data_IF_389573046765
#
_entry.id   IF_389573046765
#
_cell.length_a   1.000
_cell.length_b   1.000
_cell.length_c   1.000
_cell.angle_alpha   90.00
_cell.angle_beta   90.00
_cell.angle_gamma   90.00
#
_symmetry.space_group_name_H-M   'P 1'
#
loop_
_entity.id
_entity.type
_entity.pdbx_description
1 polymer ?
#
# COMPACT_ATOMS: atom_id res chain seq x y z
N UNK A 1 -11.09 -38.16 18.50
CA UNK A 1 -12.01 -38.71 17.24
C UNK A 1 -12.38 -37.96 16.73
N UNK A 2 -11.93 -37.05 15.86
CA UNK A 2 -12.41 -36.03 15.32
C UNK A 2 -12.49 -35.71 14.07
N UNK A 3 -14.07 -35.23 13.84
CA UNK A 3 -14.99 -35.72 13.07
C UNK A 3 -14.18 -35.60 11.66
N UNK A 4 -14.31 -36.61 10.36
CA UNK A 4 -13.44 -36.51 9.34
C UNK A 4 -14.69 -36.11 8.64
N UNK A 5 -15.57 -36.44 8.70
CA UNK A 5 -17.31 -36.17 8.17
C UNK A 5 -17.86 -34.99 7.34
N UNK A 6 -16.69 -33.61 7.67
CA UNK A 6 -17.48 -32.68 7.23
C UNK A 6 -16.20 -32.24 5.78
N UNK A 7 -15.22 -33.07 5.40
CA UNK A 7 -14.45 -32.34 3.97
C UNK A 7 -14.99 -33.42 3.23
N UNK A 8 -15.94 -34.50 3.07
CA UNK A 8 -15.79 -35.29 1.91
C UNK A 8 -17.59 -34.95 1.90
N UNK A 9 -18.41 -34.23 1.80
CA UNK A 9 -19.42 -33.34 1.61
C UNK A 9 -19.42 -32.94 -0.11
N UNK A 10 -19.67 -33.67 -0.81
CA UNK A 10 -19.92 -32.98 -2.57
C UNK A 10 -20.53 -31.78 -2.86
N UNK A 11 -19.57 -30.94 -3.06
CA UNK A 11 -19.57 -29.39 -2.70
C UNK A 11 -19.85 -29.77 -4.11
N UNK A 12 -19.33 -30.01 -5.14
CA UNK A 12 -19.30 -30.03 -6.59
C UNK A 12 -20.70 -31.03 -7.04
N UNK A 13 -21.55 -30.43 -7.89
CA UNK A 13 -22.23 -30.67 -8.50
C UNK A 13 -22.09 -31.02 -9.74
N UNK A 14 -20.05 -30.93 -10.71
CA UNK A 14 -19.88 -31.07 -11.66
C UNK A 14 -19.12 -32.48 -11.24
N UNK A 15 -18.94 -33.37 -12.38
CA UNK A 15 -18.13 -34.75 -11.91
C UNK A 15 -16.84 -35.24 -12.14
N UNK A 16 -16.13 -33.92 -13.22
CA UNK A 16 -14.85 -33.29 -13.16
C UNK A 16 -14.58 -32.59 -12.26
N UNK A 17 -15.11 -31.82 -11.62
CA UNK A 17 -14.54 -30.95 -10.24
C UNK A 17 -14.34 -32.05 -8.99
N UNK A 18 -15.00 -33.27 -9.01
CA UNK A 18 -14.95 -34.35 -8.28
C UNK A 18 -13.65 -34.92 -8.60
N UNK A 19 -13.50 -35.25 -9.89
CA UNK A 19 -12.30 -36.13 -9.99
C UNK A 19 -10.68 -34.94 -9.78
N UNK A 20 -11.13 -34.00 -9.88
CA UNK A 20 -9.97 -33.28 -10.12
C UNK A 20 -9.90 -33.32 -8.49
N UNK A 21 -10.25 -32.83 -7.42
CA UNK A 21 -10.03 -32.78 -5.99
C UNK A 21 -9.47 -34.23 -5.73
N UNK A 22 -10.33 -35.29 -6.36
CA UNK A 22 -9.39 -36.52 -5.76
C UNK A 22 -7.49 -37.09 -6.23
N UNK A 23 -7.71 -36.69 -7.76
CA UNK A 23 -6.35 -37.25 -8.72
C UNK A 23 -5.60 -36.20 -8.59
N UNK A 24 -5.96 -34.28 -7.86
CA UNK A 24 -4.62 -33.41 -8.15
C UNK A 24 -3.50 -33.56 -7.80
N UNK A 25 -3.36 -33.97 -6.22
CA UNK A 25 -2.30 -34.63 -5.54
C UNK A 25 -2.29 -36.10 -5.21
N UNK A 26 -2.65 -36.65 -6.47
CA UNK A 26 -2.64 -38.15 -6.24
C UNK A 26 -0.85 -38.82 -7.38
N UNK A 27 -0.35 -39.60 -6.42
CA UNK A 27 1.30 -39.98 -6.89
C UNK A 27 0.71 -40.70 -8.60
N UNK A 28 0.08 -41.13 -8.81
CA UNK A 28 -0.39 -41.64 -9.80
C UNK A 28 -2.09 -41.42 -10.07
N UNK A 29 -1.91 -40.42 -10.89
CA UNK A 29 -3.43 -39.84 -11.01
C UNK A 29 -4.00 -40.72 -12.17
N UNK A 30 -5.46 -41.00 -12.12
CA UNK A 30 -5.89 -41.31 -13.08
C UNK A 30 -6.15 -40.21 -14.06
N UNK A 31 -6.52 -40.99 -15.39
CA UNK A 31 -7.07 -39.99 -16.57
C UNK A 31 -8.60 -39.34 -16.17
N UNK A 32 -9.07 -38.79 -16.30
CA UNK A 32 -10.52 -38.42 -16.50
C UNK A 32 -10.80 -38.22 -17.90
N UNK A 33 -11.77 -39.45 -18.44
CA UNK A 33 -11.96 -39.42 -20.07
C UNK A 33 -13.36 -38.85 -20.67
N UNK A 34 -14.22 -38.11 -19.88
CA UNK A 34 -15.20 -37.92 -20.24
C UNK A 34 -15.19 -35.87 -20.17
N UNK A 35 -15.97 -35.06 -20.91
CA UNK A 35 -15.94 -33.72 -20.90
C UNK A 35 -16.29 -33.17 -19.79
N UNK A 36 -15.27 -32.25 -19.77
CA UNK A 36 -15.00 -31.32 -18.65
C UNK A 36 -15.70 -30.09 -19.14
N UNK A 37 -16.68 -29.41 -18.82
CA UNK A 37 -17.05 -28.32 -19.43
C UNK A 37 -17.24 -27.32 -18.48
N UNK A 38 -17.40 -27.93 -16.82
CA UNK A 38 -16.78 -27.01 -15.89
C UNK A 38 -15.42 -26.78 -15.51
N UNK A 39 -14.29 -26.97 -16.42
CA UNK A 39 -13.08 -26.94 -16.16
C UNK A 39 -12.77 -26.07 -17.56
N UNK A 40 -11.87 -24.77 -17.43
CA UNK A 40 -11.37 -23.96 -18.83
C UNK A 40 -9.64 -23.66 -18.33
N UNK A 41 -8.95 -23.98 -19.09
CA UNK A 41 -7.72 -24.11 -19.34
C UNK A 41 -7.23 -22.61 -20.11
N UNK A 42 -6.28 -21.77 -19.20
CA UNK A 42 -6.40 -20.43 -20.14
C UNK A 42 -4.63 -20.40 -20.61
N UNK A 43 -4.19 -19.42 -21.29
CA UNK A 43 -2.95 -19.76 -21.28
C UNK A 43 -2.54 -18.05 -21.56
N UNK A 44 -2.06 -17.29 -21.26
CA UNK A 44 -1.93 -16.06 -21.37
C UNK A 44 -0.54 -15.34 -21.72
N UNK A 45 -0.27 -14.42 -22.71
CA UNK A 45 1.00 -13.66 -22.96
C UNK A 45 1.87 -13.28 -21.72
N UNK A 46 1.03 -12.62 -20.59
CA UNK A 46 1.41 -11.74 -19.44
C UNK A 46 0.66 -11.81 -18.41
N UNK A 47 1.19 -11.72 -17.40
CA UNK A 47 -0.01 -11.48 -16.39
C UNK A 47 -1.18 -10.25 -16.22
N UNK A 48 -0.90 -9.22 -17.33
CA UNK A 48 -1.64 -8.31 -17.59
C UNK A 48 -2.67 -8.79 -18.34
N UNK A 49 -2.32 -9.44 -19.01
CA UNK A 49 -3.49 -10.67 -20.23
C UNK A 49 -4.24 -11.05 -19.84
N UNK A 50 -3.78 -12.05 -18.16
CA UNK A 50 -4.24 -12.83 -17.58
C UNK A 50 -4.99 -12.33 -16.65
N UNK A 51 -4.79 -11.43 -16.24
CA UNK A 51 -5.80 -10.52 -15.24
C UNK A 51 -7.18 -10.07 -15.75
N UNK A 52 -6.87 -10.01 -16.97
CA UNK A 52 -7.78 -9.08 -18.06
C UNK A 52 -8.97 -10.22 -18.05
N UNK A 53 -8.36 -11.26 -18.88
CA UNK A 53 -9.48 -12.79 -18.85
C UNK A 53 -9.51 -13.18 -18.00
N UNK A 54 -8.88 -13.15 -16.61
CA UNK A 54 -9.89 -12.99 -15.38
C UNK A 54 -11.43 -12.52 -15.39
N UNK A 55 -10.84 -11.10 -15.42
CA UNK A 55 -12.08 -10.02 -14.83
C UNK A 55 -13.44 -10.29 -15.99
N UNK A 56 -12.66 -10.46 -17.42
CA UNK A 56 -13.80 -10.51 -18.44
C UNK A 56 -14.77 -11.83 -18.17
N UNK A 57 -13.62 -13.22 -17.56
CA UNK A 57 -14.53 -14.19 -17.51
C UNK A 57 -15.42 -13.95 -15.99
N UNK A 58 -15.02 -13.58 -15.41
CA UNK A 58 -15.60 -13.11 -13.85
C UNK A 58 -17.46 -12.32 -14.64
N UNK A 59 -16.97 -11.51 -15.38
CA UNK A 59 -18.27 -10.37 -15.68
C UNK A 59 -18.90 -11.27 -16.45
N UNK A 60 -18.59 -11.88 -16.77
CA UNK A 60 -19.26 -13.05 -17.91
C UNK A 60 -19.99 -13.76 -16.96
N UNK A 61 -19.33 -14.65 -15.76
CA UNK A 61 -20.21 -15.38 -15.38
C UNK A 61 -21.17 -14.50 -14.38
N UNK A 62 -20.80 -13.41 -14.36
CA UNK A 62 -22.30 -12.64 -13.43
C UNK A 62 -23.05 -12.23 -14.32
N UNK A 63 -22.79 -12.21 -15.26
CA UNK A 63 -23.92 -11.61 -16.37
C UNK A 63 -25.19 -12.87 -17.03
N UNK A 64 -24.11 -14.00 -17.56
CA UNK A 64 -24.83 -14.92 -17.65
C UNK A 64 -25.83 -15.83 -16.79
N UNK A 65 -24.65 -16.18 -15.46
CA UNK A 65 -25.35 -17.19 -15.06
C UNK A 65 -25.81 -16.48 -13.38
N UNK A 66 -25.36 -15.37 -13.40
CA UNK A 66 -26.34 -14.53 -11.90
C UNK A 66 -25.44 -14.62 -11.21
N UNK A 67 -24.29 -15.07 -10.94
CA UNK A 67 -23.45 -14.98 -9.86
C UNK A 67 -23.12 -13.88 -9.19
N UNK A 68 -22.85 -13.59 -7.91
CA UNK A 68 -22.14 -12.06 -7.18
C UNK A 68 -20.96 -12.30 -6.99
N UNK A 69 -19.87 -11.01 -7.13
CA UNK A 69 -18.84 -11.17 -6.54
C UNK A 69 -18.54 -11.87 -5.45
N UNK A 70 -18.89 -12.37 -4.51
CA UNK A 70 -18.78 -12.91 -3.77
C UNK A 70 -19.13 -14.71 -3.63
N UNK A 71 -19.98 -14.36 -5.20
CA UNK A 71 -19.88 -16.37 -5.20
C UNK A 71 -18.54 -16.62 -6.31
N UNK A 72 -17.55 -15.66 -6.22
CA UNK A 72 -16.46 -15.86 -7.27
C UNK A 72 -14.60 -15.90 -6.45
N UNK A 73 -14.25 -16.73 -6.43
CA UNK A 73 -13.07 -16.60 -5.77
C UNK A 73 -11.28 -16.30 -6.83
N UNK A 74 -10.53 -15.83 -6.75
CA UNK A 74 -9.51 -15.72 -7.36
C UNK A 74 -8.75 -16.29 -6.47
N UNK A 75 -8.04 -17.08 -6.89
CA UNK A 75 -6.56 -17.69 -6.13
C UNK A 75 -5.34 -17.35 -6.97
N UNK A 76 -4.21 -16.60 -6.79
CA UNK A 76 -3.39 -16.78 -7.24
C UNK A 76 -1.89 -17.30 -5.77
N UNK A 77 -0.89 -18.16 -6.53
CA UNK A 77 0.58 -18.46 -5.57
C UNK A 77 1.37 -17.55 -5.32
N UNK A 78 1.40 -16.37 -5.97
CA UNK A 78 2.43 -14.91 -5.93
C UNK A 78 1.12 -13.73 -5.63
N UNK A 79 0.45 -13.80 -5.42
CA UNK A 79 -0.61 -12.81 -4.32
C UNK A 79 -0.08 -10.77 -4.45
N UNK A 80 1.01 -10.78 -4.54
CA UNK A 80 1.97 -9.84 -4.45
C UNK A 80 1.95 -9.46 -5.98
N UNK A 81 2.46 -10.01 -7.06
CA UNK A 81 2.63 -9.59 -8.47
C UNK A 81 1.54 -9.69 -9.03
N UNK A 82 0.01 -10.32 -8.50
CA UNK A 82 -1.62 -10.32 -9.05
C UNK A 82 -2.10 -8.91 -8.27
N UNK A 83 -1.85 -8.26 -7.52
CA UNK A 83 -2.74 -7.55 -6.86
C UNK A 83 -2.92 -6.14 -7.75
N UNK A 84 -2.05 -5.70 -8.21
CA UNK A 84 -2.34 -4.39 -8.41
C UNK A 84 -2.49 -4.61 -9.85
N UNK A 85 -2.14 -4.95 -11.26
CA UNK A 85 -2.92 -5.65 -12.53
C UNK A 85 -4.16 -6.51 -11.95
N UNK A 86 -4.59 -6.90 -11.30
CA UNK A 86 -5.85 -8.13 -11.07
C UNK A 86 -6.62 -6.87 -10.69
N UNK A 87 -6.72 -5.89 -9.49
CA UNK A 87 -7.44 -5.11 -9.13
C UNK A 87 -7.48 -4.25 -10.09
N UNK A 88 -6.82 -3.41 -11.23
CA UNK A 88 -7.15 -2.49 -12.20
C UNK A 88 -8.18 -3.44 -13.24
N UNK A 89 -7.60 -4.88 -13.82
CA UNK A 89 -8.26 -5.25 -15.00
C UNK A 89 -10.43 -5.24 -13.95
N UNK A 90 -10.17 -5.49 -13.21
CA UNK A 90 -11.43 -5.90 -12.05
C UNK A 90 -12.21 -4.69 -11.79
N UNK A 91 -11.58 -3.21 -11.82
CA UNK A 91 -11.99 -2.05 -12.00
C UNK A 91 -12.37 -1.91 -13.32
N UNK A 92 -11.89 -1.94 -14.40
CA UNK A 92 -11.84 -1.61 -15.78
C UNK A 92 -13.37 -2.43 -16.02
N UNK A 93 -14.06 -3.45 -15.35
CA UNK A 93 -14.96 -4.39 -15.79
C UNK A 93 -16.16 -4.15 -14.80
N UNK A 94 -15.87 -2.73 -13.64
CA UNK A 94 -17.02 -2.34 -12.37
C UNK A 94 -17.19 -3.48 -11.50
N UNK A 95 -16.03 -4.45 -11.06
CA UNK A 95 -15.82 -5.45 -10.36
C UNK A 95 -15.78 -5.19 -8.97
N UNK A 96 -16.52 -5.39 -8.07
CA UNK A 96 -16.20 -4.87 -6.37
C UNK A 96 -15.44 -6.09 -6.01
N UNK A 97 -13.94 -5.84 -5.47
CA UNK A 97 -13.60 -7.29 -4.99
C UNK A 97 -12.80 -7.06 -3.70
N UNK A 98 -12.81 -7.95 -2.80
CA UNK A 98 -12.31 -7.87 -1.33
C UNK A 98 -11.27 -8.65 -1.87
N UNK A 99 -9.95 -7.85 -0.88
CA UNK A 99 -8.59 -8.82 -1.03
C UNK A 99 -8.31 -8.84 0.33
N UNK A 100 -7.59 -9.83 0.73
CA UNK A 100 -6.97 -10.39 1.76
C UNK A 100 -5.34 -10.49 1.91
N UNK A 101 -4.98 -8.79 1.57
CA UNK A 101 -3.88 -8.76 1.44
C UNK A 101 -3.51 -7.96 2.80
N UNK A 102 -2.64 -7.78 3.35
CA UNK A 102 -1.67 -7.41 4.27
C UNK A 102 -0.96 -6.10 3.82
N UNK A 103 -1.13 -5.24 4.16
CA UNK A 103 -0.49 -3.82 3.83
C UNK A 103 -0.17 -3.78 4.95
N UNK A 104 1.51 -3.39 4.96
CA UNK A 104 2.54 -2.68 6.03
C UNK A 104 1.86 -1.13 6.43
N UNK A 105 1.18 -1.56 7.89
CA UNK A 105 0.88 -0.64 8.43
C UNK A 105 2.14 0.80 8.51
N UNK A 106 3.03 0.82 8.48
CA UNK A 106 4.13 1.21 8.20
C UNK A 106 3.68 2.61 6.83
N UNK A 107 3.63 2.35 6.41
CA UNK A 107 2.89 3.05 4.67
C UNK A 107 1.96 3.95 5.22
N UNK A 108 1.53 4.15 6.23
CA UNK A 108 -0.33 4.96 6.46
C UNK A 108 0.58 6.14 6.95
N UNK A 109 0.01 7.45 6.57
CA UNK A 109 0.45 8.34 7.04
C UNK A 109 0.21 8.87 8.18
N UNK A 110 -1.04 8.51 8.55
CA UNK A 110 -1.20 8.58 10.46
C UNK A 110 -0.17 7.72 11.10
N UNK A 111 0.12 6.56 10.75
CA UNK A 111 1.20 5.70 11.89
C UNK A 111 2.82 6.40 11.33
N UNK A 112 2.56 6.88 10.17
CA UNK A 112 4.36 7.20 10.27
C UNK A 112 4.27 8.78 10.68
N UNK A 113 3.69 9.06 11.32
CA UNK A 113 3.59 10.98 12.21
C UNK A 113 3.68 10.37 13.54
N UNK A 114 3.00 9.47 14.03
CA UNK A 114 2.95 8.90 15.50
C UNK A 114 4.34 8.28 15.69
N UNK A 115 4.35 7.47 15.08
CA UNK A 115 5.87 6.58 14.72
C UNK A 115 7.28 7.75 15.09
N UNK A 116 7.08 8.76 13.68
CA UNK A 116 8.12 9.91 13.83
C UNK A 116 8.16 11.20 14.90
N UNK A 117 6.84 11.20 15.43
CA UNK A 117 6.54 12.13 16.74
C UNK A 117 6.86 11.29 18.09
N UNK A 118 6.54 9.65 17.86
CA UNK A 118 7.14 9.37 19.19
C UNK A 118 9.10 9.05 18.91
N UNK A 119 9.51 8.93 17.87
CA UNK A 119 11.00 8.98 17.87
C UNK A 119 11.27 10.53 18.48
N UNK A 120 11.61 11.56 17.81
CA UNK A 120 11.71 12.48 17.92
C UNK A 120 11.30 12.45 19.65
N UNK A 121 10.29 12.11 20.32
CA UNK A 121 10.09 12.30 21.83
C UNK A 121 10.97 11.72 22.77
N UNK A 122 11.63 10.21 21.93
CA UNK A 122 12.47 9.22 22.84
C UNK A 122 13.85 9.98 22.48
N UNK A 123 14.09 10.71 21.09
CA UNK A 123 15.67 10.43 20.59
C UNK A 123 16.12 11.83 20.42
N UNK A 124 15.14 13.03 20.70
CA UNK A 124 15.45 13.89 20.41
C UNK A 124 15.05 14.55 19.15
N UNK A 125 14.91 15.90 18.29
CA UNK A 125 14.82 16.00 16.99
C UNK A 125 15.84 16.08 15.85
N UNK A 126 16.11 14.62 15.97
CA UNK A 126 16.82 14.32 14.18
C UNK A 126 16.41 14.80 13.85
N UNK A 127 16.55 15.47 12.39
CA UNK A 127 16.38 16.33 11.27
C UNK A 127 15.24 14.90 10.39
N UNK A 128 15.78 14.09 10.21
CA UNK A 128 15.41 12.96 9.26
C UNK A 128 14.01 12.50 10.17
N UNK A 129 13.90 12.37 11.18
CA UNK A 129 12.38 12.40 11.71
C UNK A 129 11.62 13.18 12.23
N UNK A 130 12.08 14.80 11.91
CA UNK A 130 11.01 15.57 11.75
C UNK A 130 10.77 16.03 10.87
N UNK A 131 11.38 15.58 9.51
CA UNK A 131 11.12 15.68 8.09
C UNK A 131 9.63 14.44 7.58
N UNK A 132 10.16 12.93 7.75
CA UNK A 132 9.48 12.48 8.09
C UNK A 132 7.97 12.50 8.78
N UNK A 133 7.94 13.30 9.96
CA UNK A 133 7.07 13.65 10.04
C UNK A 133 6.04 14.61 10.00
N UNK A 134 6.85 15.87 9.41
CA UNK A 134 6.39 17.11 8.10
C UNK A 134 5.79 16.53 6.88
N UNK A 135 6.49 15.49 6.14
CA UNK A 135 5.95 14.65 4.95
C UNK A 135 5.31 13.93 5.34
N UNK A 136 4.38 13.55 5.90
CA UNK A 136 2.55 12.67 6.84
C UNK A 136 1.67 14.32 5.81
N UNK A 137 2.09 15.36 5.74
CA UNK A 137 0.88 16.26 5.72
C UNK A 137 -0.03 16.49 6.49
N UNK A 138 -0.10 15.53 7.48
CA UNK A 138 -1.02 16.12 8.69
C UNK A 138 -0.22 16.77 9.77
N UNK A 139 1.14 16.66 10.07
CA UNK A 139 1.45 18.14 10.80
C UNK A 139 1.41 19.72 10.40
N UNK A 140 0.09 20.32 9.63
CA UNK A 140 -0.22 20.96 9.56
C UNK A 140 0.57 22.41 9.25
N UNK A 141 1.71 21.97 8.16
CA UNK A 141 2.49 22.65 7.40
C UNK A 141 2.11 22.32 5.98
N UNK A 142 2.03 23.22 5.07
CA UNK A 142 2.32 22.60 3.51
C UNK A 142 3.62 22.11 2.90
N UNK A 143 3.38 21.36 2.21
CA UNK A 143 4.08 20.99 0.81
C UNK A 143 5.27 21.78 0.69
N UNK A 144 5.04 23.67 0.59
CA UNK A 144 6.20 24.38 0.17
C UNK A 144 6.53 24.90 1.61
N UNK A 145 5.87 24.81 3.01
CA UNK A 145 6.60 25.19 3.84
C UNK A 145 7.17 24.39 4.18
N UNK A 146 7.09 23.27 4.22
CA UNK A 146 7.71 21.98 4.26
C UNK A 146 9.40 22.00 3.74
N UNK A 147 8.86 22.48 2.36
CA UNK A 147 10.48 22.37 1.38
C UNK A 147 11.16 23.63 1.54
N UNK A 148 10.44 24.56 1.76
CA UNK A 148 11.33 25.60 3.02
C UNK A 148 12.45 25.17 3.93
N UNK A 149 11.44 24.51 4.84
CA UNK A 149 12.32 24.40 6.00
C UNK A 149 13.06 23.15 6.03
N UNK A 150 12.77 22.13 5.23
CA UNK A 150 13.76 21.32 4.68
C UNK A 150 15.23 21.55 4.03
N UNK A 151 15.00 22.64 2.85
CA UNK A 151 16.12 23.52 2.60
C UNK A 151 17.04 24.20 3.12
N UNK A 152 16.30 24.83 4.11
CA UNK A 152 17.15 25.52 5.35
C UNK A 152 18.18 24.56 6.11
N UNK A 153 17.24 23.63 6.64
CA UNK A 153 18.07 22.39 7.41
C UNK A 153 19.10 21.30 6.97
N UNK A 154 18.86 20.84 5.68
CA UNK A 154 19.59 20.35 5.03
C UNK A 154 21.33 21.50 4.33
N UNK A 155 20.77 22.92 4.33
CA UNK A 155 21.92 23.91 3.94
C UNK A 155 22.59 23.76 5.01
N UNK A 156 22.43 23.94 6.37
CA UNK A 156 22.98 24.05 7.40
C UNK A 156 23.29 22.99 8.57
N UNK A 157 22.63 21.51 7.91
CA UNK A 157 23.03 20.75 8.80
C UNK A 157 22.25 21.13 10.10
N UNK A 158 21.36 21.32 10.21
CA UNK A 158 20.28 21.69 10.95
C UNK A 158 19.66 20.37 11.55
N UNK A 159 20.50 19.75 13.26
CA UNK A 159 20.33 19.14 13.89
C UNK A 159 19.95 18.73 15.87
N UNK A 160 19.09 18.10 15.60
CA UNK A 160 19.25 17.86 17.49
C UNK A 160 18.63 19.17 18.24
N UNK A 161 19.55 19.58 19.00
CA UNK A 161 19.12 21.22 19.97
C UNK A 161 19.59 22.39 19.11
N UNK A 162 19.71 21.77 17.86
CA UNK A 162 19.24 23.12 16.82
C UNK A 162 17.99 23.77 16.59
N UNK A 163 17.50 22.89 16.77
CA UNK A 163 15.71 22.91 16.38
C UNK A 163 15.37 23.80 17.76
N UNK A 164 15.84 23.91 19.10
CA UNK A 164 15.23 23.96 20.22
C UNK A 164 15.78 25.43 20.29
N UNK A 165 16.70 25.93 19.74
CA UNK A 165 17.60 27.53 19.40
C UNK A 165 16.91 28.16 17.84
N UNK A 166 16.89 29.57 18.51
CA UNK A 166 16.89 30.37 17.06
C UNK A 166 17.61 30.18 16.19
N UNK A 167 17.42 30.23 14.42
CA UNK A 167 18.29 29.78 13.51
C UNK A 167 18.85 31.55 13.23
N UNK A 168 19.91 31.47 12.90
CA UNK A 168 20.56 33.09 12.77
C UNK A 168 21.57 32.33 11.40
N UNK A 169 21.29 31.30 10.82
CA UNK A 169 22.23 31.71 9.08
C UNK A 169 21.39 32.45 8.28
N UNK A 170 22.29 32.51 6.79
CA UNK A 170 21.62 33.22 5.80
C UNK A 170 20.53 32.46 5.40
N UNK A 171 19.15 32.27 4.78
CA UNK A 171 18.36 30.83 4.33
C UNK A 171 19.09 31.40 2.66
N UNK A 172 19.70 32.19 1.58
CA UNK A 172 20.35 32.17 0.74
C UNK A 172 21.28 31.60 0.60
N UNK A 173 21.90 30.74 1.59
CA UNK A 173 23.50 30.31 1.60
C UNK A 173 24.47 31.04 1.93
N UNK A 174 25.97 31.17 1.19
CA UNK A 174 27.04 31.71 1.82
C UNK A 174 27.30 33.17 1.38
N UNK A 175 26.27 33.88 0.45
CA UNK A 175 26.07 35.29 0.26
C UNK A 175 26.20 35.81 1.52
N UNK A 176 26.29 37.40 1.23
CA UNK A 176 25.84 38.71 1.77
C UNK A 176 24.26 38.45 2.32
N UNK A 177 24.22 38.73 3.65
CA UNK A 177 22.83 39.04 4.11
C UNK A 177 22.53 40.47 3.75
N UNK A 178 20.55 40.25 3.12
CA UNK A 178 20.09 41.21 2.66
C UNK A 178 19.00 40.96 3.73
N UNK A 179 18.12 42.23 3.19
CA UNK A 179 16.70 42.30 3.95
C UNK A 179 15.63 41.39 3.60
N UNK A 180 16.12 40.73 2.50
CA UNK A 180 14.72 40.04 2.14
C UNK A 180 15.33 38.57 2.97
N UNK A 181 16.33 38.14 3.01
CA UNK A 181 16.53 37.54 3.72
C UNK A 181 16.73 37.54 5.66
N UNK A 182 16.73 38.46 6.42
CA UNK A 182 16.38 38.70 7.19
C UNK A 182 14.46 38.27 7.24
N UNK A 183 13.50 38.58 6.87
CA UNK A 183 12.05 38.62 6.44
C UNK A 183 11.84 37.20 6.31
N UNK A 184 12.55 36.26 5.28
CA UNK A 184 12.72 34.98 4.97
C UNK A 184 13.14 33.87 6.14
N UNK A 185 14.11 34.88 7.06
CA UNK A 185 14.61 33.72 8.46
C UNK A 185 13.57 34.00 9.55
N UNK A 186 13.26 35.28 9.56
CA UNK A 186 12.21 35.41 10.34
C UNK A 186 10.83 34.24 10.37
N UNK A 187 10.38 34.32 8.88
CA UNK A 187 9.51 33.28 8.92
C UNK A 187 9.68 31.96 8.98
N UNK A 188 10.93 31.33 8.84
CA UNK A 188 11.56 30.21 9.00
C UNK A 188 11.78 29.68 10.26
N UNK A 189 12.10 30.50 11.47
CA UNK A 189 11.91 30.79 13.07
C UNK A 189 10.32 30.62 13.49
N UNK A 190 9.48 31.30 12.51
CA UNK A 190 7.80 30.68 13.20
C UNK A 190 7.72 29.51 12.49
N UNK A 191 8.14 28.97 11.44
CA UNK A 191 7.76 28.00 11.33
C UNK A 191 8.02 26.83 11.93
N UNK A 192 9.36 27.01 12.29
CA UNK A 192 9.84 25.99 13.30
C UNK A 192 9.69 25.78 14.44
N UNK A 193 8.99 27.28 15.14
CA UNK A 193 8.02 27.38 16.02
C UNK A 193 6.41 26.34 16.19
N UNK A 194 6.45 26.80 15.31
CA UNK A 194 4.68 25.63 14.44
C UNK A 194 5.50 24.56 14.61
N UNK A 195 6.48 24.01 14.77
CA UNK A 195 7.08 23.09 14.22
C UNK A 195 7.21 21.73 16.00
N UNK A 196 8.28 22.70 16.82
CA UNK A 196 8.14 22.38 17.79
C UNK A 196 6.98 22.08 18.68
N UNK A 197 6.20 23.17 18.79
CA UNK A 197 5.59 23.48 20.04
C UNK A 197 4.57 22.11 20.45
N UNK A 198 4.13 21.44 18.88
CA UNK A 198 3.12 19.99 19.65
C UNK A 198 3.96 19.14 19.92
N UNK A 199 5.20 18.87 19.97
CA UNK A 199 6.32 17.46 19.95
C UNK A 199 7.34 18.19 21.72
N UNK A 200 6.73 19.79 21.96
CA UNK A 200 7.76 19.67 23.67
C UNK A 200 6.44 19.43 24.17
#
# INVERSE_FOLDING_TARGET
VGSEMCIRDSRYAAPELAALEQELFSPSPNVYEDDCPGITLCRAEDIYAECEFIACTAKKLMRENGLRSRDIAVIATDSAAYEAPLRSALRKCGISVFEDSRRPVDASPIVALVLSAAQIACKGFDTEAVMRYLKTELAGLSVDETAEVENYCYLWQINYGDWLHEWDKNPSGFGEFTDSDAEELQRLNELRLRIISPLC
#
